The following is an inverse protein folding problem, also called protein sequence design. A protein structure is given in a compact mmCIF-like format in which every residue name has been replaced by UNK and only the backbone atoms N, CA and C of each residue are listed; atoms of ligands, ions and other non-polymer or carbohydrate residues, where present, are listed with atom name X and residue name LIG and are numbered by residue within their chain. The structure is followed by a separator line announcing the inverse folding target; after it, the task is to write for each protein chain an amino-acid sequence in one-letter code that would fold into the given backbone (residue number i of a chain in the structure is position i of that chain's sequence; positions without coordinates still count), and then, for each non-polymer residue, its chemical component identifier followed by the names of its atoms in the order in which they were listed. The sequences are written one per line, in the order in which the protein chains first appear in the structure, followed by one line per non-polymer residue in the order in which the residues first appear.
data_IF_972421248075
#
_entry.id   IF_972421248075
#
_cell.length_a   1.000
_cell.length_b   1.000
_cell.length_c   1.000
_cell.angle_alpha   90.00
_cell.angle_beta   90.00
_cell.angle_gamma   90.00
#
_symmetry.space_group_name_H-M   'P 1'
#
loop_
_entity.id
_entity.type
_entity.pdbx_description
1 polymer ?
#
# COMPACT_ATOMS: atom_id res chain seq x y z
N UNK A 1 -22.57 -7.72 -12.02
CA UNK A 1 -23.64 -6.73 -11.15
C UNK A 1 -23.30 -7.08 -9.76
N UNK A 2 -22.74 -5.30 -9.35
CA UNK A 2 -22.17 -5.33 -8.29
C UNK A 2 -23.19 -5.94 -7.47
N UNK A 3 -22.89 -6.70 -6.35
CA UNK A 3 -23.51 -6.81 -4.95
C UNK A 3 -23.72 -5.87 -4.15
N UNK A 4 -24.90 -5.46 -4.16
CA UNK A 4 -25.48 -4.16 -3.49
C UNK A 4 -25.06 -4.65 -1.86
N UNK A 5 -24.66 -5.74 -1.43
CA UNK A 5 -25.05 -6.40 -0.03
C UNK A 5 -23.75 -6.62 -0.08
N UNK A 6 -22.75 -6.65 -0.31
CA UNK A 6 -21.19 -6.51 0.34
C UNK A 6 -21.16 -4.95 0.55
N UNK A 7 -19.94 -5.28 1.81
CA UNK A 7 -19.64 -4.44 2.02
C UNK A 7 -18.44 -3.68 1.17
N UNK A 8 -17.77 -2.06 1.02
CA UNK A 8 -17.26 -1.46 0.05
C UNK A 8 -16.16 -1.34 1.10
N UNK A 9 -14.62 -1.39 1.45
CA UNK A 9 -14.15 -0.99 2.34
C UNK A 9 -13.49 0.11 1.65
N UNK A 10 -13.38 1.60 2.23
CA UNK A 10 -12.74 2.56 1.87
C UNK A 10 -11.49 2.71 2.92
N UNK A 11 -10.34 2.21 2.95
CA UNK A 11 -8.91 2.05 3.31
C UNK A 11 -8.09 3.53 3.23
N UNK A 12 -7.82 3.77 4.51
CA UNK A 12 -7.37 5.08 4.67
C UNK A 12 -5.95 4.58 5.41
N UNK A 13 -4.64 5.31 5.27
CA UNK A 13 -3.23 5.08 5.89
C UNK A 13 -2.65 6.62 5.99
N UNK A 14 -2.28 7.71 7.19
CA UNK A 14 -1.04 8.06 7.36
C UNK A 14 0.32 7.76 8.18
N UNK A 15 0.89 8.18 7.70
CA UNK A 15 2.17 7.27 8.55
C UNK A 15 2.85 9.10 9.20
N UNK A 16 3.59 9.26 10.18
CA UNK A 16 4.19 10.11 10.26
C UNK A 16 5.05 10.97 9.62
N UNK A 17 5.90 10.03 8.61
CA UNK A 17 6.78 10.39 7.31
C UNK A 17 5.52 10.97 6.77
N UNK A 18 4.34 10.33 6.17
CA UNK A 18 4.01 11.11 5.12
C UNK A 18 2.79 12.30 5.37
N UNK A 19 2.75 12.79 6.99
CA UNK A 19 2.62 13.88 7.18
C UNK A 19 3.01 14.93 6.65
N UNK A 20 4.56 14.57 6.76
CA UNK A 20 5.16 15.99 6.54
C UNK A 20 5.32 16.05 4.45
N UNK A 21 4.24 15.59 3.71
CA UNK A 21 4.26 15.68 2.29
C UNK A 21 3.10 16.25 1.98
N UNK A 22 2.33 16.97 2.75
CA UNK A 22 1.11 18.24 2.32
C UNK A 22 0.07 17.59 2.78
N UNK A 23 -1.48 18.90 2.55
CA UNK A 23 -2.63 18.54 3.02
C UNK A 23 -3.07 16.97 1.82
N UNK A 24 -2.88 17.16 0.87
CA UNK A 24 -3.34 16.12 -0.26
C UNK A 24 -3.56 15.01 0.25
N UNK A 25 -2.70 14.29 1.63
CA UNK A 25 -2.29 13.10 1.80
C UNK A 25 -3.09 12.97 3.36
N UNK A 26 -3.68 14.21 3.53
CA UNK A 26 -4.36 13.70 4.87
C UNK A 26 -5.47 12.67 5.10
N UNK A 27 -5.75 12.09 6.29
CA UNK A 27 -6.86 11.14 6.09
C UNK A 27 -8.41 11.67 5.76
N UNK A 28 -8.65 13.03 6.08
CA UNK A 28 -9.73 13.55 5.52
C UNK A 28 -9.75 13.51 3.78
N UNK A 29 -8.71 14.16 3.46
CA UNK A 29 -8.79 14.23 1.71
C UNK A 29 -8.55 12.66 1.00
N UNK A 30 -8.24 11.51 1.76
CA UNK A 30 -8.18 10.30 1.03
C UNK A 30 -9.52 9.86 1.59
N UNK A 31 -10.30 10.03 2.61
CA UNK A 31 -12.20 9.74 2.86
C UNK A 31 -12.85 10.36 1.52
N UNK A 32 -12.90 11.64 1.69
CA UNK A 32 -13.17 12.35 0.65
C UNK A 32 -13.03 12.15 -0.85
N UNK A 33 -12.06 11.78 -1.27
CA UNK A 33 -11.86 11.29 -2.38
C UNK A 33 -12.34 9.92 -2.58
N UNK A 34 -12.14 9.05 -1.98
CA UNK A 34 -12.66 7.71 -1.87
C UNK A 34 -14.39 7.62 -1.80
N UNK A 35 -14.68 8.36 -1.12
CA UNK A 35 -16.32 8.05 -1.04
C UNK A 35 -17.07 8.82 -2.69
N UNK A 36 -16.04 9.83 -3.23
CA UNK A 36 -16.71 10.15 -3.94
C UNK A 36 -16.19 9.56 -5.23
N UNK A 37 -15.14 8.85 -5.07
CA UNK A 37 -15.18 7.77 -6.43
C UNK A 37 -15.82 6.45 -6.07
N UNK A 38 -16.17 6.31 -5.17
CA UNK A 38 -17.14 5.28 -5.04
C UNK A 38 -18.28 5.29 -5.20
N UNK A 39 -18.78 6.36 -4.69
CA UNK A 39 -20.34 6.87 -5.02
C UNK A 39 -20.90 6.94 -6.71
N UNK A 40 -19.65 7.74 -7.43
CA UNK A 40 -19.75 7.54 -8.66
C UNK A 40 -19.79 6.68 -9.67
N UNK A 41 -18.77 5.22 -9.27
CA UNK A 41 -18.86 3.89 -9.41
C UNK A 41 -20.41 3.19 -9.05
N UNK A 42 -21.08 3.46 -7.90
CA UNK A 42 -22.55 2.76 -7.87
C UNK A 42 -21.90 2.07 -6.48
N UNK A 43 -21.20 2.10 -5.51
CA UNK A 43 -21.04 1.72 -4.44
C UNK A 43 -21.69 2.46 -3.39
N UNK A 44 -22.59 1.60 -2.98
CA UNK A 44 -23.48 2.28 -1.59
C UNK A 44 -23.11 1.59 -0.27
N UNK A 45 -22.74 0.45 0.06
CA UNK A 45 -22.35 0.23 1.12
C UNK A 45 -20.68 0.44 1.93
N UNK A 46 -20.90 1.41 1.74
CA UNK A 46 -19.38 1.99 2.55
C UNK A 46 -18.77 1.72 4.03
N UNK A 47 -17.89 1.15 4.38
CA UNK A 47 -16.74 0.96 5.26
C UNK A 47 -15.93 1.53 5.39
N UNK A 48 -15.75 2.49 6.23
CA UNK A 48 -14.34 3.74 6.24
C UNK A 48 -13.82 3.07 7.23
N UNK A 49 -12.54 2.46 7.10
CA UNK A 49 -11.12 2.43 7.67
C UNK A 49 -9.99 2.96 8.01
N UNK A 50 -9.71 3.15 9.14
CA UNK A 50 -8.47 4.13 9.07
C UNK A 50 -7.40 3.97 9.53
N UNK A 51 -5.88 3.90 9.38
CA UNK A 51 -4.61 3.75 10.24
C UNK A 51 -4.12 5.05 10.03
N UNK A 52 -4.01 5.95 11.45
CA UNK A 52 -3.55 6.79 11.27
C UNK A 52 -2.13 7.00 12.57
N UNK A 53 -1.35 7.24 12.19
CA UNK A 53 0.59 7.22 12.67
C UNK A 53 1.07 5.71 12.42
N UNK A 54 0.33 4.84 11.46
CA UNK A 54 0.90 4.03 11.03
C UNK A 54 1.74 3.70 9.48
N UNK A 55 3.19 2.91 10.11
CA UNK A 55 3.69 3.01 8.78
C UNK A 55 3.28 1.94 7.95
N UNK A 56 3.58 1.90 6.66
CA UNK A 56 3.10 0.79 5.26
C UNK A 56 4.16 -0.42 5.58
N UNK A 57 4.66 -0.49 6.15
CA UNK A 57 5.62 -1.73 6.08
C UNK A 57 5.60 -3.08 6.62
N UNK A 58 3.81 -3.05 7.23
CA UNK A 58 3.22 -4.33 7.87
C UNK A 58 2.08 -4.28 8.05
N UNK A 59 1.34 -5.48 8.36
CA UNK A 59 -0.03 -5.29 8.31
C UNK A 59 -0.53 -5.19 9.91
N UNK A 60 -0.18 -5.54 10.57
CA UNK A 60 -0.18 -5.52 12.06
C UNK A 60 -1.21 -3.77 12.08
N UNK A 61 -1.65 -3.48 11.79
CA UNK A 61 -2.59 -2.49 11.82
C UNK A 61 -4.10 -2.77 12.41
N UNK A 62 -4.58 -2.06 12.95
CA UNK A 62 -5.88 -2.32 13.64
C UNK A 62 -6.99 -2.22 12.28
N UNK A 63 -6.88 -0.96 11.42
CA UNK A 63 -8.29 -1.07 10.77
C UNK A 63 -8.18 -1.85 9.53
N UNK A 64 -7.13 -2.17 9.01
CA UNK A 64 -6.43 -3.21 8.38
C UNK A 64 -6.93 -4.58 8.55
N UNK A 65 -6.56 -4.94 9.89
CA UNK A 65 -7.17 -6.47 10.50
C UNK A 65 -8.26 -6.22 10.34
N UNK A 66 -9.16 -5.48 11.06
CA UNK A 66 -10.44 -5.33 11.11
C UNK A 66 -11.01 -5.88 9.70
N UNK A 67 -10.82 -5.09 8.74
CA UNK A 67 -11.28 -5.71 7.39
C UNK A 67 -11.01 -6.71 6.98
N UNK A 68 -9.56 -7.36 7.13
CA UNK A 68 -9.30 -8.82 7.10
C UNK A 68 -10.16 -9.49 7.77
N UNK A 69 -10.69 -9.35 8.85
CA UNK A 69 -11.46 -10.02 9.57
C UNK A 69 -13.09 -10.22 8.75
N UNK A 70 -13.67 -8.92 8.16
CA UNK A 70 -14.69 -8.77 7.34
C UNK A 70 -14.69 -9.31 6.18
N UNK A 71 -13.49 -9.27 5.44
CA UNK A 71 -12.88 -10.08 4.25
C UNK A 71 -12.88 -11.77 4.60
N UNK A 72 -12.70 -11.85 5.81
CA UNK A 72 -12.84 -13.88 6.03
C UNK A 72 -13.89 -14.34 6.26
N UNK A 73 -14.84 -13.12 6.86
CA UNK A 73 -16.90 -13.39 6.80
C UNK A 73 -17.35 -12.99 5.72
N UNK A 74 -16.72 -12.76 4.69
CA UNK A 74 -17.34 -13.12 3.11
C UNK A 74 -18.09 -11.48 3.38
N UNK A 75 -18.12 -10.54 3.95
CA UNK A 75 -19.25 -9.78 3.93
C UNK A 75 -18.75 -8.78 3.08
N UNK A 76 -17.39 -8.57 2.50
CA UNK A 76 -16.53 -7.44 1.80
C UNK A 76 -16.91 -7.91 -0.07
N UNK A 77 -17.02 -7.16 -0.66
CA UNK A 77 -17.12 -6.81 -2.10
C UNK A 77 -15.59 -6.53 -2.98
N UNK A 78 -15.81 -5.22 -2.26
CA UNK A 78 -14.27 -4.57 -2.85
C UNK A 78 -13.59 -3.77 -2.02
N UNK A 79 -11.92 -3.77 -2.07
CA UNK A 79 -11.42 -2.55 -1.41
C UNK A 79 -10.67 -1.58 -1.84
N UNK A 80 -11.14 -0.79 -1.51
CA UNK A 80 -10.37 0.64 -2.32
C UNK A 80 -9.24 1.48 -1.71
N UNK A 81 -8.31 1.98 -2.39
CA UNK A 81 -7.42 2.49 -1.59
C UNK A 81 -7.19 3.78 -2.64
N UNK A 82 -6.69 5.22 -1.91
CA UNK A 82 -6.33 5.65 -2.94
C UNK A 82 -4.62 5.46 -3.91
N UNK A 83 -3.98 4.58 -2.98
CA UNK A 83 -2.77 4.26 -3.75
C UNK A 83 -2.25 2.91 -3.09
N UNK A 84 -1.46 2.16 -3.80
CA UNK A 84 -1.10 1.34 -3.36
C UNK A 84 -0.54 1.55 -2.04
N UNK A 85 0.86 2.74 -1.82
CA UNK A 85 1.11 2.91 -0.52
C UNK A 85 0.65 2.94 0.30
N UNK A 86 -0.75 3.45 0.48
CA UNK A 86 -2.06 3.12 1.46
C UNK A 86 -2.16 1.31 2.09
N UNK A 87 -2.23 1.01 1.00
CA UNK A 87 -2.43 -0.67 1.38
C UNK A 87 -1.20 -1.45 1.92
N UNK A 88 0.20 -1.19 1.21
CA UNK A 88 0.97 -1.69 1.82
C UNK A 88 2.69 -0.91 0.94
N UNK A 89 3.55 -1.20 1.67
CA UNK A 89 4.99 -0.76 1.14
C UNK A 89 5.72 -2.09 1.21
N UNK A 90 5.28 -3.21 1.58
CA UNK A 90 6.15 -4.93 1.32
C UNK A 90 5.53 -5.31 0.40
N UNK A 91 6.53 -5.76 -1.08
CA UNK A 91 5.71 -6.28 -2.08
C UNK A 91 5.25 -7.39 -1.89
N UNK A 92 6.16 -8.21 -1.21
CA UNK A 92 5.48 -10.08 -0.94
C UNK A 92 3.76 -9.75 -0.15
N UNK A 93 3.83 -8.97 0.87
CA UNK A 93 2.76 -8.96 1.73
C UNK A 93 1.90 -8.20 0.89
N UNK A 94 1.61 -7.68 0.17
CA UNK A 94 0.83 -6.95 -0.86
C UNK A 94 0.26 -7.69 -1.98
N UNK A 95 1.06 -8.75 -2.77
CA UNK A 95 0.92 -9.23 -3.47
C UNK A 95 0.65 -10.57 -2.53
N UNK A 96 0.69 -11.31 -1.82
CA UNK A 96 -0.11 -12.51 -1.04
C UNK A 96 -1.73 -11.76 -1.10
N UNK A 97 -1.85 -10.50 -0.37
CA UNK A 97 -3.06 -10.21 -0.63
C UNK A 97 -4.43 -10.09 -1.72
N UNK A 98 -3.27 -9.70 -2.32
CA UNK A 98 -3.56 -8.70 -4.26
C UNK A 98 -3.92 -10.02 -4.88
N UNK A 99 -3.17 -11.20 -5.33
CA UNK A 99 -3.12 -11.97 -5.88
C UNK A 99 -3.63 -13.52 -5.19
N UNK A 100 -3.64 -13.34 -3.72
CA UNK A 100 -4.43 -15.01 -3.43
C UNK A 100 -5.51 -14.91 -2.71
N UNK A 101 -5.27 -14.06 -1.48
CA UNK A 101 -6.25 -13.90 -0.84
C UNK A 101 -7.61 -13.03 -0.80
N UNK A 102 -7.62 -11.94 -1.61
CA UNK A 102 -8.76 -11.21 -2.06
C UNK A 102 -9.42 -11.84 -3.24
N UNK A 103 -8.47 -12.74 -4.08
CA UNK A 103 -9.53 -13.55 -5.20
C UNK A 103 -10.07 -14.70 -4.68
N UNK A 104 -9.37 -15.20 -3.64
CA UNK A 104 -9.96 -16.47 -2.97
C UNK A 104 -11.38 -15.96 -2.14
N UNK A 105 -11.72 -14.75 -1.64
CA UNK A 105 -13.02 -13.89 -1.17
C UNK A 105 -14.09 -13.60 -1.97
N UNK A 106 -13.49 -13.92 -3.36
CA UNK A 106 -14.19 -12.74 -4.30
C UNK A 106 -14.29 -11.12 -3.86
N UNK A 107 -12.66 -10.38 -3.63
CA UNK A 107 -12.88 -9.23 -3.34
C UNK A 107 -12.43 -8.36 -4.28
N UNK A 108 -12.29 -7.78 -4.77
CA UNK A 108 -12.04 -6.74 -5.65
C UNK A 108 -11.09 -5.65 -5.27
N UNK A 109 -10.13 -5.25 -5.59
CA UNK A 109 -9.20 -4.55 -4.93
C UNK A 109 -8.86 -3.38 -6.07
N UNK A 110 -9.03 -2.02 -5.70
CA UNK A 110 -8.43 -1.10 -6.61
C UNK A 110 -8.18 -0.15 -5.72
N UNK A 111 -7.02 0.60 -6.12
CA UNK A 111 -5.66 1.36 -6.22
C UNK A 111 -5.92 2.39 -7.04
N UNK A 112 -6.79 3.64 -6.71
CA UNK A 112 -7.36 4.61 -8.07
C UNK A 112 -6.65 5.35 -8.10
N UNK A 113 -5.60 5.95 -7.57
CA UNK A 113 -4.49 6.51 -8.61
C UNK A 113 -3.74 6.10 -9.45
N UNK A 114 -3.03 4.62 -8.93
CA UNK A 114 -2.71 3.66 -9.67
C UNK A 114 -3.23 2.98 -10.73
N UNK A 115 -3.56 3.14 -11.02
CA UNK A 115 -4.83 2.56 -12.45
C UNK A 115 -5.21 1.11 -11.85
N UNK A 116 -4.94 0.30 -10.71
CA UNK A 116 -4.76 -0.72 -10.36
C UNK A 116 -6.15 -1.17 -10.20
N UNK A 117 -6.92 -2.18 -10.95
CA UNK A 117 -8.19 -3.30 -10.63
C UNK A 117 -8.31 -4.18 -10.72
N UNK A 118 -8.46 -5.36 -10.01
CA UNK A 118 -8.20 -6.70 -9.89
C UNK A 118 -8.79 -7.49 -11.07
N UNK A 119 -10.31 -6.46 -11.33
CA UNK A 119 -11.38 -7.09 -12.01
C UNK A 119 -11.16 -6.81 -13.20
N UNK A 120 -10.18 -6.01 -13.88
CA UNK A 120 -9.78 -5.59 -15.43
C UNK A 120 -8.92 -7.31 -15.85
N UNK A 121 -9.08 -7.84 -16.00
CA UNK A 121 -8.33 -9.10 -16.36
C UNK A 121 -7.30 -9.60 -15.50
N UNK A 122 -7.28 -11.07 -15.60
CA UNK A 122 -6.12 -11.68 -14.48
C UNK A 122 -4.27 -11.23 -14.73
N UNK A 123 -4.19 -10.41 -16.09
CA UNK A 123 -2.69 -10.11 -16.10
C UNK A 123 -2.21 -9.13 -16.43
N UNK A 124 -3.16 -7.76 -16.56
CA UNK A 124 -3.45 -6.74 -16.48
C UNK A 124 -3.21 -5.60 -15.43
N UNK A 125 -4.31 -6.23 -14.42
CA UNK A 125 -4.08 -5.66 -13.29
C UNK A 125 -2.68 -6.36 -12.15
N UNK A 126 -2.53 -7.03 -12.20
CA UNK A 126 -1.54 -7.96 -11.19
C UNK A 126 0.15 -7.18 -12.10
N UNK A 127 0.28 -6.98 -13.51
CA UNK A 127 1.48 -6.47 -14.24
C UNK A 127 1.65 -5.13 -13.82
N UNK A 128 0.46 -4.70 -13.56
CA UNK A 128 0.61 -3.59 -12.88
C UNK A 128 0.72 -2.89 -11.68
N UNK A 129 0.25 -3.38 -10.91
CA UNK A 129 1.26 -3.92 -9.18
C UNK A 129 2.37 -4.58 -9.39
N UNK A 130 2.86 -5.33 -10.17
CA UNK A 130 4.55 -5.74 -10.21
C UNK A 130 5.06 -4.64 -11.04
N UNK A 131 4.54 -4.13 -11.44
CA UNK A 131 5.31 -3.14 -12.52
C UNK A 131 5.69 -1.90 -11.53
N UNK A 132 4.40 -0.83 -10.77
CA UNK A 132 4.96 -0.70 -9.90
C UNK A 132 5.75 -0.44 -8.60
N UNK A 133 5.65 -1.82 -8.26
CA UNK A 133 6.99 -2.29 -7.28
C UNK A 133 8.34 -2.17 -7.56
N UNK A 134 8.67 -2.75 -9.36
CA UNK A 134 9.74 -2.44 -9.63
C UNK A 134 10.03 -1.35 -10.05
N UNK A 135 9.23 -0.86 -9.56
CA UNK A 135 9.72 0.84 -10.00
C UNK A 135 9.82 1.87 -8.72
N UNK A 136 8.98 1.55 -7.38
CA UNK A 136 8.98 1.88 -6.19
C UNK A 136 10.63 1.03 -5.68
N UNK A 137 10.74 -0.38 -5.36
CA UNK A 137 11.67 -0.84 -5.14
C UNK A 137 13.19 -0.34 -4.81
N UNK A 138 13.27 -0.03 -5.97
CA UNK A 138 15.01 0.47 -5.94
C UNK A 138 14.77 2.31 -5.33
N UNK A 139 13.53 2.82 -5.14
CA UNK A 139 13.48 4.14 -5.01
C UNK A 139 13.21 4.51 -3.60
N UNK A 140 13.08 3.56 -2.56
CA UNK A 140 12.87 3.19 -1.27
C UNK A 140 14.10 2.94 -0.86
N UNK A 141 14.79 1.79 -1.11
CA UNK A 141 16.05 0.99 -1.38
C UNK A 141 17.08 1.88 -1.20
N UNK A 142 17.22 3.20 -2.19
CA UNK A 142 18.38 4.10 -2.46
C UNK A 142 17.90 5.28 -1.29
N UNK A 143 16.79 5.84 -1.10
CA UNK A 143 16.16 6.70 0.08
C UNK A 143 16.90 5.79 1.54
N UNK A 144 16.77 4.69 1.63
CA UNK A 144 17.34 3.47 2.69
C UNK A 144 18.45 4.10 2.89
N UNK A 145 19.41 3.68 1.88
CA UNK A 145 20.55 3.81 1.92
C UNK A 145 21.79 4.90 2.25
N UNK A 146 21.14 5.85 1.61
CA UNK A 146 21.14 7.38 1.46
C UNK A 146 21.21 7.74 3.13
N UNK A 147 19.82 7.63 3.57
CA UNK A 147 19.67 8.02 4.83
C UNK A 147 21.21 7.04 5.76
N UNK A 148 21.22 5.75 5.84
CA UNK A 148 22.18 5.34 6.44
C UNK A 148 22.97 5.65 5.96
N UNK A 149 24.03 6.09 5.18
CA UNK A 149 25.15 6.51 4.80
C UNK A 149 25.39 8.00 5.66
N UNK A 150 24.60 8.87 5.48
CA UNK A 150 24.10 10.24 5.91
C UNK A 150 24.83 9.92 7.47
N UNK A 151 23.61 8.91 8.23
CA UNK A 151 23.52 8.34 9.59
C UNK A 151 25.62 8.49 9.87
N UNK A 152 26.08 7.27 9.01
CA UNK A 152 27.20 6.86 9.46
C UNK A 152 28.21 8.36 8.67
N UNK A 153 27.79 9.05 8.41
CA UNK A 153 28.56 10.13 7.97
C UNK A 153 29.10 10.80 8.76
N UNK A 154 27.83 11.16 9.67
CA UNK A 154 27.49 11.97 10.51
C UNK A 154 28.19 11.86 11.57
N UNK A 155 28.01 10.67 12.44
CA UNK A 155 28.47 9.96 13.40
C UNK A 155 30.35 9.30 13.57
N UNK A 156 31.15 9.71 12.04
CA UNK A 156 32.50 9.67 11.64
C UNK A 156 32.81 8.01 11.49
N UNK A 157 31.65 7.38 11.21
CA UNK A 157 32.02 5.34 10.97
C UNK A 157 32.56 5.72 9.28
N UNK A 158 33.52 5.13 9.59
CA UNK A 158 33.89 4.38 7.94
C UNK A 158 32.83 4.22 6.41
N UNK A 159 32.99 5.27 5.70
CA UNK A 159 31.84 4.96 5.04
C UNK A 159 32.02 4.10 3.58
N UNK A 160 33.95 3.52 3.65
CA UNK A 160 34.10 2.93 2.49
C UNK A 160 34.38 1.83 2.86
N UNK A 161 34.10 0.54 1.39
CA UNK A 161 34.58 -1.19 1.82
C UNK A 161 36.15 -0.78 1.76
N UNK A 162 36.31 -1.37 2.62
CA UNK A 162 37.92 -2.10 2.83
C UNK A 162 37.96 -2.81 1.55
N UNK A 163 38.94 -1.75 0.99
CA UNK A 163 39.79 -1.59 -0.22
C UNK A 163 40.44 -3.34 0.01
N UNK A 164 40.10 -3.73 -0.60
CA UNK A 164 41.32 -5.31 -1.21
C UNK A 164 42.76 -4.29 -1.22
N UNK A 165 43.34 -4.51 0.13
CA UNK A 165 44.95 -4.69 -0.03
C UNK A 165 45.36 -5.87 -0.30
N UNK A 166 45.47 -6.50 -1.73
CA UNK A 166 46.11 -7.35 -2.10
C UNK A 166 47.23 -7.36 -1.66
N UNK A 167 48.28 -8.02 -0.54
CA UNK A 167 49.46 -7.57 -0.53
C UNK A 167 49.82 -8.57 -1.06
N UNK A 168 50.26 -8.91 -2.11
CA UNK A 168 51.27 -9.44 -3.32
C UNK A 168 52.28 -9.10 -2.96
N UNK A 169 53.17 -9.65 -1.90
CA UNK A 169 54.59 -10.27 -1.80
C UNK A 169 54.49 -11.54 -2.39
#
# INVERSE_FOLDING_TARGET
MLDQQKITILYCRLSNEDAQDGESNSIANQREYLTRYARNHGYTNLKILVDDGYTGTNFNRPGVQEGFELVKQGLVGCWLVKDLSRFGRDYLTVGQYTDIIFPSYDVRFIAVNDGVDSNRGDSEGFAAIRNLFNEWYPRDTSKKVRVSLRQRGTSGKHMGCLLYTSDAA
#
